data_IF_119194449412
#
_entry.id   IF_119194449412
#
_cell.length_a   1.000
_cell.length_b   1.000
_cell.length_c   1.000
_cell.angle_alpha   90.00
_cell.angle_beta   90.00
_cell.angle_gamma   90.00
#
_symmetry.space_group_name_H-M   'P 1'
#
loop_
_entity.id
_entity.type
_entity.pdbx_description
1 polymer ?
#
# COMPACT_ATOMS: atom_id res chain seq x y z
N UNK A 1 12.59 -28.30 -18.69
CA UNK A 1 12.04 -26.75 -19.28
C UNK A 1 12.50 -27.01 -21.20
N UNK A 2 11.87 -26.85 -21.94
CA UNK A 2 11.94 -27.59 -23.56
C UNK A 2 13.14 -25.88 -23.73
N UNK A 3 13.63 -25.97 -24.80
CA UNK A 3 14.65 -25.10 -25.25
C UNK A 3 14.44 -24.27 -26.11
N UNK A 4 13.18 -23.88 -27.07
CA UNK A 4 12.54 -23.60 -27.44
C UNK A 4 11.55 -22.49 -26.54
N UNK A 5 11.00 -23.04 -25.35
CA UNK A 5 10.56 -22.50 -24.60
C UNK A 5 11.35 -21.10 -23.41
N UNK A 6 12.36 -22.05 -23.15
CA UNK A 6 13.56 -21.34 -22.48
C UNK A 6 13.73 -20.02 -23.57
N UNK A 7 14.44 -20.32 -24.95
CA UNK A 7 14.53 -19.13 -25.39
C UNK A 7 13.94 -18.05 -25.84
N UNK A 8 12.51 -18.22 -25.55
CA UNK A 8 11.11 -17.53 -26.33
C UNK A 8 11.15 -16.47 -24.90
N UNK A 9 11.51 -17.13 -23.15
CA UNK A 9 11.67 -16.34 -22.61
C UNK A 9 12.22 -15.58 -22.23
N UNK A 10 13.63 -16.26 -22.36
CA UNK A 10 14.81 -15.25 -22.33
C UNK A 10 14.91 -14.14 -23.71
N UNK A 11 14.19 -14.26 -24.60
CA UNK A 11 14.04 -12.93 -26.06
C UNK A 11 12.92 -12.12 -25.36
N UNK A 12 12.09 -12.42 -24.53
CA UNK A 12 11.09 -11.30 -24.55
C UNK A 12 11.07 -10.77 -23.17
N UNK A 13 11.74 -11.26 -22.34
CA UNK A 13 11.99 -10.96 -20.68
C UNK A 13 13.15 -10.16 -20.54
N UNK A 14 14.43 -10.86 -21.24
CA UNK A 14 15.79 -10.76 -20.74
C UNK A 14 16.37 -11.55 -19.61
N UNK A 15 15.24 -12.29 -19.55
CA UNK A 15 15.59 -13.46 -17.89
C UNK A 15 15.04 -14.73 -18.46
N UNK A 16 15.02 -15.48 -17.48
CA UNK A 16 14.60 -17.16 -17.23
C UNK A 16 14.86 -17.85 -16.62
N UNK A 17 13.94 -19.07 -15.99
CA UNK A 17 15.07 -19.47 -14.82
C UNK A 17 16.05 -20.66 -15.44
N UNK A 18 17.19 -20.56 -14.74
CA UNK A 18 18.21 -21.42 -14.98
C UNK A 18 19.25 -20.38 -16.20
N UNK A 19 18.51 -18.98 -15.88
CA UNK A 19 19.79 -17.87 -16.89
C UNK A 19 20.64 -17.61 -15.81
N UNK A 20 22.00 -17.76 -15.84
CA UNK A 20 23.25 -17.27 -14.95
C UNK A 20 23.17 -16.08 -15.00
N UNK A 21 22.78 -15.65 -15.78
CA UNK A 21 23.02 -13.84 -16.21
C UNK A 21 22.32 -13.01 -16.40
N UNK A 22 21.31 -13.02 -15.38
CA UNK A 22 19.78 -12.16 -15.67
C UNK A 22 20.25 -10.81 -15.61
N UNK A 23 19.63 -9.77 -16.56
CA UNK A 23 19.74 -8.62 -16.95
C UNK A 23 19.53 -7.92 -15.40
N UNK A 24 20.78 -7.56 -14.44
CA UNK A 24 20.00 -6.88 -13.32
C UNK A 24 20.44 -5.11 -13.18
N UNK A 25 19.25 -5.07 -13.32
CA UNK A 25 19.04 -3.54 -13.28
C UNK A 25 20.08 -3.08 -12.29
N UNK A 26 20.80 -2.34 -12.34
CA UNK A 26 22.06 -1.59 -11.68
C UNK A 26 20.90 -0.29 -11.47
N UNK A 27 20.11 -0.14 -10.26
CA UNK A 27 19.56 0.99 -9.65
C UNK A 27 20.65 1.76 -9.52
N UNK A 28 20.57 3.33 -10.10
CA UNK A 28 21.46 4.56 -9.06
C UNK A 28 20.46 4.87 -8.23
N UNK A 29 21.67 4.46 -7.30
CA UNK A 29 20.66 5.17 -6.05
C UNK A 29 20.64 6.38 -5.83
N UNK A 30 19.86 6.83 -5.56
CA UNK A 30 19.43 8.26 -5.98
C UNK A 30 20.57 9.19 -4.77
N UNK A 31 19.97 8.44 -3.65
CA UNK A 31 20.62 9.27 -2.15
C UNK A 31 22.05 8.48 -1.92
N UNK A 32 22.88 9.17 -1.54
CA UNK A 32 24.14 9.36 -1.64
C UNK A 32 23.66 8.91 0.03
N UNK A 33 25.01 8.58 1.19
CA UNK A 33 25.37 8.67 2.80
C UNK A 33 25.46 9.79 2.95
N UNK A 34 26.04 10.77 2.34
CA UNK A 34 26.13 12.20 2.60
C UNK A 34 24.74 13.32 2.33
N UNK A 35 23.87 13.18 1.68
CA UNK A 35 22.80 13.79 1.43
C UNK A 35 21.80 13.08 2.34
N UNK A 36 22.31 11.85 2.62
CA UNK A 36 20.94 11.00 3.82
C UNK A 36 21.74 11.79 5.15
N UNK A 37 22.65 12.11 5.31
CA UNK A 37 23.06 12.34 7.08
C UNK A 37 22.35 14.15 6.75
N UNK A 38 22.59 14.37 5.63
CA UNK A 38 22.61 16.27 5.73
C UNK A 38 20.57 16.23 5.74
N UNK A 39 20.25 15.74 5.20
CA UNK A 39 18.46 15.12 5.74
C UNK A 39 18.44 14.85 6.81
N UNK A 40 19.21 14.55 7.37
CA UNK A 40 18.58 13.88 8.87
C UNK A 40 19.37 15.68 9.96
N UNK A 41 20.15 15.68 9.90
CA UNK A 41 21.26 17.11 10.45
C UNK A 41 19.99 18.33 9.85
N UNK A 42 19.86 18.79 9.05
CA UNK A 42 18.93 20.01 8.64
C UNK A 42 17.20 19.63 9.55
N UNK A 43 16.80 18.00 9.41
CA UNK A 43 15.46 18.04 10.06
C UNK A 43 15.97 18.03 11.25
N UNK A 44 16.47 17.71 12.28
CA UNK A 44 16.76 17.52 13.95
C UNK A 44 17.02 19.11 14.16
N UNK A 45 17.74 19.81 13.55
CA UNK A 45 18.24 21.32 13.82
C UNK A 45 16.77 22.28 13.66
N UNK A 46 15.92 21.77 12.60
CA UNK A 46 14.68 22.63 12.65
C UNK A 46 13.92 22.31 13.62
N UNK A 47 13.66 21.43 14.71
CA UNK A 47 12.75 21.10 15.91
C UNK A 47 11.79 20.35 15.78
N UNK A 48 11.68 19.28 15.15
CA UNK A 48 10.18 19.22 14.32
C UNK A 48 9.29 18.95 15.33
N UNK A 49 7.95 19.49 15.02
CA UNK A 49 6.85 18.84 15.91
C UNK A 49 6.11 18.45 15.32
N UNK A 50 4.76 17.52 15.90
CA UNK A 50 4.10 16.86 14.88
C UNK A 50 3.16 18.04 14.11
N UNK A 51 2.98 18.90 13.85
CA UNK A 51 2.31 20.07 12.87
C UNK A 51 3.52 20.68 12.63
N UNK A 52 4.70 20.80 12.14
CA UNK A 52 5.36 21.46 11.67
C UNK A 52 6.13 20.26 10.93
N UNK A 53 6.80 19.02 11.11
CA UNK A 53 7.43 17.82 10.61
C UNK A 53 6.77 17.93 9.33
N UNK A 54 5.54 18.26 8.57
CA UNK A 54 5.40 17.95 7.64
C UNK A 54 5.90 19.13 6.54
N UNK A 55 5.97 20.31 7.01
CA UNK A 55 6.44 21.70 6.47
C UNK A 55 8.17 21.72 6.32
N UNK A 56 8.73 21.21 7.63
CA UNK A 56 10.02 21.08 7.42
C UNK A 56 10.91 20.04 6.69
N UNK A 57 10.08 19.02 5.97
CA UNK A 57 10.07 17.96 5.27
C UNK A 57 9.60 18.47 3.61
N UNK A 58 8.92 19.24 3.44
CA UNK A 58 8.94 19.62 2.08
C UNK A 58 9.92 20.77 2.00
N UNK A 59 10.84 21.53 3.34
CA UNK A 59 12.09 22.44 2.65
C UNK A 59 13.47 21.88 2.28
N UNK A 60 13.32 20.81 2.71
CA UNK A 60 14.47 20.07 2.96
C UNK A 60 14.15 19.41 1.20
N UNK A 61 12.75 18.88 1.25
CA UNK A 61 12.85 18.34 -0.39
C UNK A 61 13.14 19.20 -1.13
N UNK A 62 12.80 20.31 -1.41
CA UNK A 62 13.29 21.50 -1.94
C UNK A 62 14.63 21.81 -2.11
N UNK A 63 15.09 22.44 -0.98
CA UNK A 63 16.71 22.59 -1.07
C UNK A 63 17.51 21.29 -1.70
N UNK A 64 16.89 19.72 -1.42
CA UNK A 64 17.68 18.64 -1.62
C UNK A 64 17.72 18.76 -3.26
N UNK A 65 16.67 19.02 -4.12
CA UNK A 65 16.12 18.61 -5.10
C UNK A 65 15.50 17.22 -4.80
N UNK A 66 15.02 17.13 -3.66
CA UNK A 66 14.69 15.18 -3.88
C UNK A 66 12.85 15.95 -3.80
N UNK A 67 12.06 14.25 -3.72
CA UNK A 67 10.33 14.33 -3.10
C UNK A 67 10.45 14.36 -1.71
N UNK A 68 9.37 15.16 -1.67
CA UNK A 68 8.97 15.20 0.28
C UNK A 68 9.01 13.77 0.60
N UNK A 69 8.24 12.55 -0.52
CA UNK A 69 8.27 11.43 -0.26
C UNK A 69 9.74 10.51 0.26
N UNK A 70 10.49 10.94 -0.52
CA UNK A 70 11.73 10.44 -0.25
C UNK A 70 12.85 11.04 0.85
N UNK A 71 12.55 12.09 1.40
CA UNK A 71 13.01 12.30 2.97
C UNK A 71 12.40 11.76 3.56
N UNK A 72 11.41 12.36 3.47
CA UNK A 72 10.49 11.34 4.84
C UNK A 72 10.81 9.96 4.79
N UNK A 73 11.19 9.02 3.93
CA UNK A 73 11.33 7.88 3.85
C UNK A 73 13.01 7.26 4.51
N UNK A 74 13.89 8.58 4.24
CA UNK A 74 15.02 8.84 4.97
C UNK A 74 14.80 8.98 6.22
N UNK A 75 13.94 9.86 6.80
CA UNK A 75 14.08 10.08 8.37
C UNK A 75 13.07 9.30 9.29
N UNK A 76 12.24 8.65 8.18
CA UNK A 76 11.71 7.20 9.12
C UNK A 76 12.39 5.83 9.13
N UNK A 77 13.36 6.05 7.95
CA UNK A 77 14.69 5.11 8.48
C UNK A 77 15.49 5.07 9.37
N UNK A 78 15.94 6.42 9.48
CA UNK A 78 16.83 6.94 10.12
C UNK A 78 16.02 6.93 12.32
N UNK A 79 14.57 6.54 11.87
CA UNK A 79 14.10 6.32 13.07
C UNK A 79 13.65 8.46 13.55
N UNK A 80 13.98 8.96 13.21
CA UNK A 80 13.48 10.47 13.65
C UNK A 80 12.71 11.41 13.32
N UNK A 81 12.07 10.43 12.45
CA UNK A 81 10.90 11.97 11.48
C UNK A 81 9.39 11.38 12.61
N UNK A 82 9.33 12.74 13.11
CA UNK A 82 8.22 12.97 13.97
C UNK A 82 6.78 12.71 13.25
N UNK A 83 5.87 11.86 12.93
CA UNK A 83 4.78 12.11 12.85
C UNK A 83 3.44 12.49 13.40
N UNK A 84 2.91 13.55 12.60
CA UNK A 84 1.54 14.16 12.84
C UNK A 84 0.49 13.21 13.70
N UNK A 85 0.48 13.47 15.04
CA UNK A 85 -0.38 13.03 15.92
C UNK A 85 -1.60 13.45 15.70
N UNK A 86 -2.56 11.64 15.15
CA UNK A 86 -4.21 12.16 14.94
C UNK A 86 -4.39 12.34 16.35
N UNK A 87 -5.59 13.59 16.08
CA UNK A 87 -6.43 14.04 16.88
C UNK A 87 -6.57 12.58 17.32
N UNK A 88 -6.91 12.43 19.06
CA UNK A 88 -7.31 11.46 19.54
C UNK A 88 -8.21 10.80 19.03
N UNK A 89 -7.92 9.36 18.16
CA UNK A 89 -9.47 8.55 17.69
C UNK A 89 -10.04 8.43 18.47
N UNK A 90 -10.88 8.82 19.01
CA UNK A 90 -12.26 7.51 19.56
C UNK A 90 -12.07 6.07 18.82
N UNK A 91 -12.37 5.10 19.38
CA UNK A 91 -12.03 4.26 19.37
C UNK A 91 -13.05 3.96 18.06
N UNK A 92 -12.40 3.33 16.68
CA UNK A 92 -13.81 3.26 15.57
C UNK A 92 -13.54 3.76 14.73
N UNK A 93 -13.52 4.16 14.17
CA UNK A 93 -13.68 5.33 12.53
C UNK A 93 -12.69 4.75 11.36
N UNK A 94 -13.71 3.82 10.33
CA UNK A 94 -12.99 3.94 8.95
C UNK A 94 -12.29 4.76 8.28
N UNK A 95 -11.41 4.34 7.33
CA UNK A 95 -10.61 5.25 6.60
C UNK A 95 -11.28 4.86 5.52
N UNK A 96 -12.05 6.25 5.01
CA UNK A 96 -12.66 7.05 3.85
C UNK A 96 -11.64 7.25 3.02
N UNK A 97 -10.32 6.72 2.93
CA UNK A 97 -9.24 6.46 1.88
C UNK A 97 -9.61 5.01 1.23
N UNK A 98 -10.67 4.67 0.25
CA UNK A 98 -10.63 3.40 -0.71
C UNK A 98 -10.61 2.46 0.26
N UNK A 99 -11.34 2.01 0.76
CA UNK A 99 -11.78 0.67 1.29
C UNK A 99 -11.39 -0.05 0.86
N UNK A 100 -10.14 -0.82 1.28
CA UNK A 100 -9.63 -2.08 0.78
C UNK A 100 -10.78 -3.34 2.09
N UNK A 101 -11.84 -3.78 1.23
CA UNK A 101 -12.86 -4.25 1.86
C UNK A 101 -11.94 -5.73 2.01
N UNK A 102 -11.76 -5.95 2.72
CA UNK A 102 -10.91 -6.91 3.38
C UNK A 102 -11.85 -8.52 2.82
N UNK A 103 -11.83 -9.20 1.95
CA UNK A 103 -12.41 -10.69 1.56
C UNK A 103 -13.65 -11.27 2.35
N UNK A 104 -12.97 -11.62 3.85
CA UNK A 104 -13.60 -12.21 4.78
C UNK A 104 -15.25 -10.94 5.20
N UNK A 105 -14.43 -9.60 5.46
CA UNK A 105 -15.53 -8.69 5.69
C UNK A 105 -16.84 -8.34 4.61
N UNK A 106 -16.45 -8.33 3.51
CA UNK A 106 -17.45 -8.66 2.28
C UNK A 106 -18.46 -9.80 2.41
N UNK A 107 -17.69 -11.22 2.60
CA UNK A 107 -18.30 -12.39 2.27
C UNK A 107 -19.24 -12.12 3.94
N UNK A 108 -18.72 -12.03 5.01
CA UNK A 108 -19.64 -12.11 5.71
C UNK A 108 -20.82 -10.85 5.85
N UNK A 109 -20.87 -9.70 5.27
CA UNK A 109 -22.02 -9.19 5.20
C UNK A 109 -22.83 -9.74 3.86
N UNK A 110 -22.23 -10.42 3.15
CA UNK A 110 -23.28 -10.83 1.97
C UNK A 110 -24.24 -12.65 2.84
N UNK A 111 -23.43 -13.26 3.84
CA UNK A 111 -24.33 -13.91 4.56
C UNK A 111 -25.01 -13.62 5.22
N UNK A 112 -24.92 -11.85 5.70
CA UNK A 112 -25.86 -11.39 6.89
C UNK A 112 -27.00 -11.15 5.53
N UNK A 113 -26.61 -10.63 4.73
CA UNK A 113 -28.10 -10.02 3.79
C UNK A 113 -28.72 -10.94 3.47
N UNK A 114 -28.20 -12.22 2.91
CA UNK A 114 -28.56 -13.33 2.61
C UNK A 114 -29.73 -14.41 3.38
N UNK A 115 -29.32 -13.82 4.52
CA UNK A 115 -30.45 -14.70 5.88
C UNK A 115 -31.04 -13.78 6.28
N UNK A 116 -30.75 -12.39 6.22
CA UNK A 116 -32.16 -11.51 6.34
C UNK A 116 -32.88 -11.51 5.27
N UNK A 117 -32.72 -11.83 3.68
CA UNK A 117 -33.45 -12.24 2.85
C UNK A 117 -34.42 -13.27 3.45
N UNK A 118 -33.99 -14.21 4.29
CA UNK A 118 -34.58 -15.62 4.40
C UNK A 118 -34.46 -16.68 4.10
N UNK A 119 -33.00 -16.75 3.17
CA UNK A 119 -32.75 -17.86 2.24
C UNK A 119 -31.32 -18.18 3.33
N UNK A 120 -31.13 -19.79 3.05
CA UNK A 120 -30.29 -20.59 3.63
C UNK A 120 -28.79 -20.26 2.73
N UNK A 121 -27.52 -20.16 3.02
CA UNK A 121 -26.42 -19.44 3.30
C UNK A 121 -25.51 -20.65 2.69
N UNK A 122 -25.33 -20.80 1.21
CA UNK A 122 -24.21 -21.51 1.13
C UNK A 122 -22.94 -21.00 1.08
N UNK A 123 -22.66 -21.19 2.42
CA UNK A 123 -20.77 -21.12 2.70
C UNK A 123 -19.63 -21.59 1.71
N UNK A 124 -20.06 -22.41 0.79
CA UNK A 124 -19.35 -22.94 -0.08
C UNK A 124 -18.98 -21.61 -1.07
N UNK A 125 -20.19 -21.75 -1.58
CA UNK A 125 -20.07 -20.44 -2.53
C UNK A 125 -19.95 -19.21 -2.07
N UNK A 126 -20.32 -18.72 -1.28
CA UNK A 126 -19.88 -17.43 -0.33
C UNK A 126 -18.34 -17.60 -0.49
N UNK A 127 -17.80 -18.27 0.16
CA UNK A 127 -16.08 -18.68 0.48
C UNK A 127 -15.43 -18.17 -0.88
N UNK A 128 -15.73 -18.71 -1.94
CA UNK A 128 -15.26 -18.80 -3.49
C UNK A 128 -15.29 -17.45 -4.20
N UNK A 129 -16.28 -16.66 -3.85
CA UNK A 129 -16.48 -14.96 -4.55
C UNK A 129 -15.17 -14.02 -3.96
N UNK A 130 -14.74 -13.47 -4.53
CA UNK A 130 -14.04 -12.43 -4.32
C UNK A 130 -14.39 -11.36 -3.75
N UNK A 131 -13.93 -10.42 -2.67
CA UNK A 131 -14.18 -9.66 -2.16
C UNK A 131 -15.53 -8.24 -2.65
N UNK A 132 -14.85 -7.66 -3.97
CA UNK A 132 -15.55 -6.99 -4.80
C UNK A 132 -16.87 -7.90 -5.47
N UNK A 133 -16.81 -9.34 -6.09
CA UNK A 133 -18.48 -9.81 -6.03
C UNK A 133 -18.88 -10.06 -4.71
N UNK A 134 -18.40 -10.60 -3.84
CA UNK A 134 -19.32 -10.64 -3.06
C UNK A 134 -20.28 -9.35 -2.22
N UNK A 135 -19.42 -8.00 -2.84
CA UNK A 135 -20.25 -6.62 -2.22
C UNK A 135 -21.25 -6.35 -3.23
N UNK A 136 -20.70 -6.66 -4.23
CA UNK A 136 -21.90 -6.45 -5.86
C UNK A 136 -23.18 -7.27 -5.34
N UNK A 137 -23.34 -8.64 -4.98
CA UNK A 137 -24.45 -8.96 -4.61
C UNK A 137 -25.20 -8.65 -3.39
N UNK A 138 -24.31 -8.26 -2.08
CA UNK A 138 -25.18 -7.59 -1.20
C UNK A 138 -25.36 -6.55 -1.51
N UNK A 139 -24.61 -5.29 -2.17
CA UNK A 139 -25.52 -4.15 -2.62
C UNK A 139 -26.86 -4.62 -3.29
N UNK A 140 -27.15 -5.33 -4.61
CA UNK A 140 -28.36 -6.14 -5.14
C UNK A 140 -29.13 -6.75 -4.30
N UNK A 141 -28.81 -7.33 -3.50
CA UNK A 141 -30.02 -7.70 -2.47
C UNK A 141 -30.46 -6.35 -1.13
N UNK A 142 -29.52 -5.86 -0.68
CA UNK A 142 -29.94 -4.95 0.04
C UNK A 142 -30.68 -3.68 -0.74
N UNK A 143 -31.03 -3.56 -2.25
CA UNK A 143 -31.20 -2.24 -3.33
C UNK A 143 -32.93 -2.90 -3.26
N UNK A 144 -32.97 -4.45 -3.35
CA UNK A 144 -34.29 -4.94 -4.02
C UNK A 144 -34.86 -5.40 -2.43
N UNK A 145 -34.75 -4.62 -1.60
CA UNK A 145 -35.48 -5.03 0.33
C UNK A 145 -36.63 -3.63 0.56
N UNK A 146 -37.43 -2.79 -0.88
CA UNK A 146 -37.99 -1.98 -0.27
C UNK A 146 -39.29 -2.56 -1.06
#
# INVERSE_FOLDING_TARGET
MGDRFYNQQLNRLGTCPGYNNPNKRNRKMPWTDESKAEAVELYEAANPTPETSMEIVKEIADDLGESPNGVRMILTKAGVYVKKTPAAKASGGASTGGTRVSKQAAQDALTAAITDAGQEVDEDVVSKLTGKAAQYFTKVLTANAD
#
